data_IF_465936090548
#
_entry.id   IF_465936090548
#
_cell.length_a   1.000
_cell.length_b   1.000
_cell.length_c   1.000
_cell.angle_alpha   90.00
_cell.angle_beta   90.00
_cell.angle_gamma   90.00
#
_symmetry.space_group_name_H-M   'P 1'
#
loop_
_entity.id
_entity.type
_entity.pdbx_description
1 polymer ?
#
# COMPACT_ATOMS: atom_id res chain seq x y z
N UNK A 1 23.80 -1.78 3.46
CA UNK A 1 22.73 -2.34 3.78
C UNK A 1 21.91 -2.43 2.93
N UNK A 2 21.29 -3.87 1.90
CA UNK A 2 20.45 -3.11 0.86
C UNK A 2 19.02 -2.87 1.39
N UNK A 3 18.50 -1.75 0.90
CA UNK A 3 17.62 -1.31 1.31
C UNK A 3 16.36 -1.98 0.87
N UNK A 4 15.50 -2.44 1.82
CA UNK A 4 13.98 -3.78 1.06
C UNK A 4 12.83 -2.47 0.74
N UNK A 5 12.76 -2.87 -0.73
CA UNK A 5 11.70 -1.90 -1.69
C UNK A 5 10.33 -1.81 -1.47
N UNK A 6 9.47 -1.00 -1.99
CA UNK A 6 7.91 -0.75 -1.93
C UNK A 6 8.17 -0.63 -3.18
N UNK A 7 7.79 -1.04 -4.58
CA UNK A 7 7.72 -0.99 -5.78
C UNK A 7 7.49 -2.14 -6.91
N UNK A 8 7.58 -1.61 -8.09
CA UNK A 8 6.83 -2.37 -9.63
C UNK A 8 6.94 -4.04 -9.56
N UNK A 9 7.92 -4.77 -9.13
CA UNK A 9 8.45 -5.87 -9.69
C UNK A 9 7.40 -6.90 -9.18
N UNK A 10 7.37 -8.58 -9.38
CA UNK A 10 6.57 -9.37 -8.71
C UNK A 10 6.74 -9.50 -7.25
N UNK A 11 5.79 -8.45 -6.35
CA UNK A 11 6.10 -8.62 -5.07
C UNK A 11 4.97 -8.76 -4.43
N UNK A 12 5.48 -9.24 -2.93
CA UNK A 12 4.46 -9.80 -1.87
C UNK A 12 2.89 -8.89 -2.39
N UNK A 13 1.91 -8.99 -2.27
CA UNK A 13 0.88 -8.00 -1.69
C UNK A 13 0.55 -7.18 -0.48
N UNK A 14 1.00 -5.90 0.19
CA UNK A 14 1.45 -5.93 1.11
C UNK A 14 0.05 -5.49 2.04
N UNK A 15 -0.92 -5.42 0.97
CA UNK A 15 -2.37 -5.05 1.59
C UNK A 15 -3.19 -6.28 1.86
N UNK A 16 -2.29 -7.59 2.42
CA UNK A 16 -2.49 -9.16 2.21
C UNK A 16 -2.06 -8.60 3.69
N UNK A 17 -2.81 -10.04 4.38
CA UNK A 17 -2.26 -10.25 5.92
C UNK A 17 -1.10 -10.31 6.21
N UNK A 18 0.04 -9.82 6.82
CA UNK A 18 1.46 -10.00 7.07
C UNK A 18 1.48 -11.18 7.76
N UNK A 19 0.72 -12.34 7.99
CA UNK A 19 1.59 -13.68 8.32
C UNK A 19 1.83 -14.36 7.37
N UNK A 20 1.61 -13.94 5.85
CA UNK A 20 1.67 -14.11 4.77
C UNK A 20 3.34 -14.81 4.43
N UNK A 21 3.43 -15.91 4.26
CA UNK A 21 5.56 -16.12 4.20
C UNK A 21 6.29 -15.30 3.48
N UNK A 22 5.79 -15.11 2.27
CA UNK A 22 5.96 -14.10 1.19
C UNK A 22 6.40 -12.49 1.89
N UNK A 23 5.38 -12.16 2.40
CA UNK A 23 5.62 -10.55 3.31
C UNK A 23 6.93 -10.99 4.48
N UNK A 24 6.76 -12.21 5.16
CA UNK A 24 7.64 -11.84 6.16
C UNK A 24 9.29 -12.32 5.78
N UNK A 25 9.32 -13.44 4.51
CA UNK A 25 10.80 -13.24 3.85
C UNK A 25 11.12 -11.97 3.87
N UNK A 26 10.41 -10.94 2.82
CA UNK A 26 10.39 -9.67 2.89
C UNK A 26 10.68 -8.71 4.27
N UNK A 27 10.63 -9.30 5.39
CA UNK A 27 11.44 -8.94 6.34
C UNK A 27 10.30 -8.00 7.02
N UNK A 28 9.17 -7.97 7.09
CA UNK A 28 8.33 -7.05 7.27
C UNK A 28 8.01 -7.93 8.05
N UNK A 29 7.25 -7.37 9.81
CA UNK A 29 6.33 -8.00 10.58
C UNK A 29 5.15 -6.97 10.70
N UNK A 30 3.95 -7.91 11.20
CA UNK A 30 3.00 -6.96 11.40
C UNK A 30 2.92 -5.93 12.75
N UNK A 31 2.90 -4.58 12.81
CA UNK A 31 3.25 -4.11 13.67
C UNK A 31 2.65 -4.85 15.25
N UNK A 32 3.58 -5.51 15.74
CA UNK A 32 2.91 -5.56 17.63
C UNK A 32 2.13 -4.82 18.19
N UNK A 33 1.15 -5.46 19.00
CA UNK A 33 0.11 -4.33 19.86
C UNK A 33 0.39 -3.68 21.16
N UNK A 34 1.48 -2.74 20.46
CA UNK A 34 2.22 -1.79 21.44
C UNK A 34 1.82 -0.71 21.57
N UNK A 35 0.69 -0.07 21.21
CA UNK A 35 -0.25 0.75 21.50
C UNK A 35 -1.31 0.59 20.57
N UNK A 36 -2.76 0.60 21.28
CA UNK A 36 -3.66 0.43 21.45
C UNK A 36 -4.57 -1.33 21.34
N UNK A 37 -5.37 -1.92 22.14
CA UNK A 37 -5.89 -3.05 21.74
C UNK A 37 -7.21 -3.26 21.08
N UNK A 38 -7.79 -2.22 20.78
CA UNK A 38 -8.84 -2.10 19.97
C UNK A 38 -8.79 -2.39 18.41
N UNK A 39 -8.11 -1.62 17.75
CA UNK A 39 -7.91 -1.42 16.51
C UNK A 39 -7.20 -2.86 15.58
N UNK A 40 -7.65 -3.31 14.60
CA UNK A 40 -7.14 -4.59 13.92
C UNK A 40 -5.80 -4.11 13.17
N UNK A 41 -5.09 -4.55 13.52
CA UNK A 41 -3.80 -4.65 12.44
C UNK A 41 -4.16 -5.24 10.85
N UNK A 42 -5.25 -5.90 10.30
CA UNK A 42 -5.38 -5.75 9.09
C UNK A 42 -6.50 -6.45 9.30
N UNK A 43 -7.66 -5.21 8.37
CA UNK A 43 -8.84 -5.18 8.09
C UNK A 43 -9.14 -5.47 6.57
N UNK A 44 -9.99 -5.99 6.10
CA UNK A 44 -10.22 -6.47 4.82
C UNK A 44 -11.83 -6.96 4.65
N UNK A 45 -12.30 -5.63 4.07
CA UNK A 45 -13.92 -5.32 4.60
C UNK A 45 -14.36 -4.54 3.15
N UNK A 46 -15.71 -4.25 2.72
CA UNK A 46 -16.47 -3.99 2.00
C UNK A 46 -16.97 -2.71 2.84
N UNK A 47 -16.55 -1.31 2.40
CA UNK A 47 -17.08 -0.36 3.23
C UNK A 47 -17.77 0.64 2.13
N UNK A 48 -18.34 1.62 2.83
CA UNK A 48 -18.77 3.01 1.88
C UNK A 48 -17.92 3.89 1.22
N UNK A 49 -18.02 4.76 0.28
CA UNK A 49 -16.83 5.31 -0.27
C UNK A 49 -17.49 6.45 0.69
N UNK A 50 -16.42 6.95 1.48
CA UNK A 50 -16.54 8.67 1.93
C UNK A 50 -16.15 9.60 0.58
N UNK A 51 -16.09 10.69 0.83
CA UNK A 51 -15.45 11.85 -0.31
C UNK A 51 -14.48 11.57 -0.96
N UNK A 52 -12.92 11.44 -0.19
CA UNK A 52 -11.86 10.86 -0.48
C UNK A 52 -11.56 9.76 -1.19
N UNK A 53 -12.40 8.77 -1.15
CA UNK A 53 -12.15 7.27 -1.50
C UNK A 53 -12.78 7.67 -2.93
N UNK A 54 -14.19 8.09 -2.68
CA UNK A 54 -15.15 8.27 -3.83
C UNK A 54 -14.23 9.09 -5.47
N UNK A 55 -13.67 10.28 -5.00
CA UNK A 55 -12.42 11.22 -5.56
C UNK A 55 -11.43 10.12 -6.34
N UNK A 56 -10.88 9.46 -4.69
CA UNK A 56 -9.55 8.03 -5.70
C UNK A 56 -9.77 7.63 -6.57
N UNK A 57 -11.20 7.20 -6.57
CA UNK A 57 -11.74 5.71 -7.47
C UNK A 57 -12.40 6.08 -8.21
N UNK A 58 -12.65 7.50 -8.50
CA UNK A 58 -13.78 8.12 -9.68
C UNK A 58 -14.79 7.59 -9.49
N UNK A 59 -15.30 7.28 -8.40
CA UNK A 59 -16.95 6.40 -8.14
C UNK A 59 -17.64 7.53 -7.56
N UNK A 60 -19.32 7.17 -6.62
CA UNK A 60 -19.94 8.39 -6.21
C UNK A 60 -19.48 7.71 -4.62
N UNK A 61 -20.13 9.57 -3.67
CA UNK A 61 -19.95 9.03 -2.65
C UNK A 61 -21.30 8.26 -2.09
N UNK A 62 -20.61 7.28 -1.15
CA UNK A 62 -21.49 5.98 -0.86
C UNK A 62 -21.31 4.64 -1.28
N UNK A 63 -20.70 4.61 -2.89
CA UNK A 63 -20.47 3.60 -3.53
C UNK A 63 -20.18 2.44 -2.89
N UNK A 64 -20.27 1.11 -2.98
CA UNK A 64 -19.39 0.04 -2.00
C UNK A 64 -17.81 -0.67 -3.07
N UNK A 65 -17.08 0.19 -1.85
CA UNK A 65 -15.48 -0.51 -1.77
C UNK A 65 -14.70 -1.32 -0.99
N UNK A 66 -13.78 -2.08 -1.61
CA UNK A 66 -13.14 -3.12 -0.99
C UNK A 66 -12.29 -2.57 -0.16
N UNK A 67 -12.05 -2.55 0.97
CA UNK A 67 -10.70 -1.52 1.87
C UNK A 67 -9.80 -2.64 2.53
N UNK A 68 -8.46 -2.72 2.75
CA UNK A 68 -7.75 -3.70 3.12
C UNK A 68 -6.84 -2.46 3.44
N UNK A 69 -6.56 -2.75 4.64
CA UNK A 69 -5.96 -2.15 5.40
C UNK A 69 -4.42 -3.34 6.37
N UNK A 70 -3.56 -2.69 6.51
CA UNK A 70 -2.30 -3.68 6.73
C UNK A 70 -1.62 -2.52 7.54
N UNK A 71 -1.16 -2.98 8.95
CA UNK A 71 0.03 -2.54 9.63
C UNK A 71 1.03 -2.74 9.87
N UNK A 72 1.93 -2.26 9.56
CA UNK A 72 3.89 -2.82 9.23
C UNK A 72 4.89 -2.12 10.51
N UNK A 73 5.42 -3.31 10.84
CA UNK A 73 6.67 -2.67 11.32
C UNK A 73 8.30 -3.26 10.77
N UNK A 74 8.88 -2.81 10.86
CA UNK A 74 10.74 -3.45 10.68
C UNK A 74 10.91 -4.23 12.04
N UNK A 75 11.29 -5.27 11.87
CA UNK A 75 11.52 -6.30 12.64
C UNK A 75 12.47 -6.06 13.90
N UNK A 76 12.55 -6.36 14.78
CA UNK A 76 13.30 -6.46 16.35
C UNK A 76 14.29 -4.97 16.76
N UNK A 77 13.82 -3.75 16.01
CA UNK A 77 14.56 -2.78 15.73
C UNK A 77 14.04 -1.69 17.23
N UNK A 78 15.41 -2.15 18.35
CA UNK A 78 14.70 -1.48 19.45
C UNK A 78 14.11 0.15 19.45
N UNK A 79 13.28 0.30 20.05
CA UNK A 79 12.37 1.34 20.42
C UNK A 79 13.48 2.43 20.22
N UNK A 80 13.43 2.90 19.48
CA UNK A 80 14.34 4.39 19.26
C UNK A 80 13.04 5.91 19.60
N UNK A 81 13.54 6.06 20.75
CA UNK A 81 12.98 6.95 21.66
C UNK A 81 11.65 6.34 21.78
N UNK A 82 11.62 4.81 22.29
CA UNK A 82 10.09 4.70 22.97
C UNK A 82 9.12 3.88 22.14
N UNK A 83 9.21 4.71 20.48
CA UNK A 83 8.04 3.84 19.34
C UNK A 83 8.80 3.25 18.39
N UNK A 84 8.07 2.16 18.16
CA UNK A 84 8.76 1.27 16.92
C UNK A 84 7.98 1.76 15.83
N UNK A 85 9.06 2.79 14.47
CA UNK A 85 8.30 2.56 13.46
C UNK A 85 7.34 1.86 12.75
N UNK A 86 6.49 2.76 12.67
CA UNK A 86 5.16 1.77 11.89
C UNK A 86 4.95 2.60 10.47
N UNK A 87 4.41 1.71 9.52
CA UNK A 87 4.35 2.13 8.59
C UNK A 87 2.11 1.58 7.76
N UNK A 88 1.66 2.01 7.43
CA UNK A 88 0.22 1.52 7.27
C UNK A 88 0.27 1.73 5.59
N UNK A 89 -0.61 0.59 5.14
CA UNK A 89 -1.09 0.16 3.34
C UNK A 89 -2.16 0.46 3.79
N UNK A 90 -3.24 1.15 2.57
CA UNK A 90 -4.28 1.45 2.69
C UNK A 90 -4.50 1.01 1.23
N UNK A 91 -5.27 0.07 1.10
CA UNK A 91 -6.15 -0.60 -0.89
C UNK A 91 -7.49 -0.58 -0.63
N UNK A 92 -7.89 0.57 -1.89
CA UNK A 92 -8.78 0.61 -2.28
C UNK A 92 -9.22 0.36 -3.52
N UNK A 93 -10.42 -0.62 -3.88
CA UNK A 93 -11.04 -0.77 -5.08
C UNK A 93 -12.77 -0.77 -5.21
N UNK A 94 -13.13 -0.67 -5.90
CA UNK A 94 -14.51 -0.88 -6.74
C UNK A 94 -15.03 -1.61 -6.19
N UNK A 95 -15.94 -2.58 -5.74
CA UNK A 95 -16.64 -3.24 -4.91
C UNK A 95 -17.42 -4.25 -6.04
N UNK A 96 -17.95 -3.32 -7.23
CA UNK A 96 -18.44 -3.96 -8.23
C UNK A 96 -17.25 -4.75 -9.62
N UNK A 97 -15.67 -4.41 -9.11
CA UNK A 97 -14.69 -4.93 -9.90
C UNK A 97 -14.20 -6.42 -8.95
N UNK A 98 -15.36 -6.49 -7.61
CA UNK A 98 -14.53 -7.81 -7.12
C UNK A 98 -15.93 -8.44 -6.17
N UNK A 99 -16.77 -8.97 -7.27
CA UNK A 99 -18.18 -9.02 -7.27
C UNK A 99 -18.09 -10.20 -5.69
N UNK A 100 -17.17 -10.91 -6.19
CA UNK A 100 -17.35 -12.49 -5.47
C UNK A 100 -16.32 -12.05 -3.91
N UNK A 101 -16.38 -10.63 -3.72
CA UNK A 101 -15.62 -10.51 -2.60
C UNK A 101 -16.34 -11.06 -1.07
N UNK A 102 -17.93 -10.91 -0.99
CA UNK A 102 -18.42 -11.58 -0.27
C UNK A 102 -19.04 -13.23 -0.21
N UNK A 103 -18.66 -14.05 -1.86
CA UNK A 103 -18.60 -15.07 -1.69
C UNK A 103 -18.49 -15.76 -0.79
N UNK A 104 -19.12 -16.69 -0.04
CA UNK A 104 -18.54 -17.83 0.95
C UNK A 104 -17.76 -18.47 0.80
N UNK A 105 -17.80 -18.85 -0.92
CA UNK A 105 -16.83 -20.02 -1.68
C UNK A 105 -15.29 -20.01 -2.11
N UNK A 106 -15.60 -18.39 -1.95
CA UNK A 106 -14.24 -17.72 -3.10
C UNK A 106 -13.73 -16.52 -2.20
N UNK A 107 -13.94 -16.37 -1.06
CA UNK A 107 -13.94 -15.34 0.49
C UNK A 107 -12.67 -16.23 1.21
N UNK A 108 -12.67 -17.07 0.83
CA UNK A 108 -11.03 -17.75 1.60
C UNK A 108 -9.70 -17.53 0.65
N UNK A 109 -9.99 -17.44 -0.70
CA UNK A 109 -9.24 -17.06 -1.76
C UNK A 109 -8.33 -15.57 -1.58
N UNK A 110 -9.29 -14.88 -1.45
CA UNK A 110 -9.37 -13.29 -1.30
C UNK A 110 -7.74 -13.24 0.15
N UNK A 111 -8.28 -13.74 1.34
CA UNK A 111 -7.38 -14.71 2.18
C UNK A 111 -6.36 -15.12 2.54
N UNK A 112 -6.44 -15.94 1.62
CA UNK A 112 -5.33 -17.51 1.27
C UNK A 112 -4.58 -17.10 0.41
N UNK A 113 -4.64 -16.76 -0.51
CA UNK A 113 -3.94 -16.47 -1.73
C UNK A 113 -3.25 -14.84 -1.91
N UNK A 114 -2.44 -14.01 -1.41
CA UNK A 114 -2.17 -13.15 -1.40
C UNK A 114 -2.51 -12.24 -3.12
N UNK A 115 -1.98 -13.38 -4.20
CA UNK A 115 -2.13 -13.13 -5.10
C UNK A 115 -2.95 -13.06 -6.10
N UNK A 116 -3.89 -13.01 -5.44
CA UNK A 116 -5.86 -13.59 -6.01
C UNK A 116 -6.05 -12.27 -6.15
N UNK A 117 -6.37 -11.09 -4.84
CA UNK A 117 -6.90 -10.08 -5.59
C UNK A 117 -6.57 -9.57 -6.78
N UNK A 118 -4.85 -8.91 -6.68
CA UNK A 118 -4.54 -8.41 -8.00
C UNK A 118 -4.91 -9.36 -9.81
N UNK A 119 -4.77 -10.47 -9.10
CA UNK A 119 -4.68 -11.43 -10.28
C UNK A 119 -6.57 -11.48 -11.00
N UNK A 120 -6.85 -11.42 -10.28
CA UNK A 120 -8.54 -10.76 -10.51
C UNK A 120 -8.97 -9.99 -10.75
N UNK A 121 -7.97 -9.26 -10.18
CA UNK A 121 -8.18 -7.13 -11.43
C UNK A 121 -8.06 -7.51 -12.67
N UNK A 122 -6.37 -7.67 -12.25
CA UNK A 122 -5.99 -7.95 -13.72
C UNK A 122 -6.44 -8.81 -15.27
N UNK A 123 -7.32 -10.04 -14.43
CA UNK A 123 -7.98 -11.09 -15.50
C UNK A 123 -8.77 -9.77 -16.14
N UNK A 124 -9.76 -9.58 -15.50
CA UNK A 124 -10.95 -8.87 -15.51
C UNK A 124 -10.73 -7.95 -16.36
N UNK A 125 -9.49 -6.78 -16.46
CA UNK A 125 -9.51 -5.26 -16.49
C UNK A 125 -8.37 -5.10 -17.47
N UNK A 126 -7.62 -6.63 -17.62
CA UNK A 126 -6.47 -6.19 -18.57
C UNK A 126 -7.00 -5.41 -20.19
N UNK A 127 -5.58 -4.98 -20.84
CA UNK A 127 -4.37 -4.74 -19.84
C UNK A 127 -4.43 -3.31 -19.17
N UNK A 128 -3.29 -3.10 -17.88
CA UNK A 128 -3.51 -1.89 -16.68
C UNK A 128 -2.31 -1.04 -16.95
N UNK A 129 -2.45 0.05 -16.62
CA UNK A 129 -1.32 0.49 -16.19
C UNK A 129 -1.19 1.17 -14.65
N UNK A 130 0.20 1.16 -14.24
CA UNK A 130 0.59 2.11 -12.75
C UNK A 130 0.83 3.11 -12.83
N UNK A 131 0.22 4.34 -11.74
CA UNK A 131 0.89 5.52 -11.83
C UNK A 131 1.14 5.67 -10.40
N UNK A 132 2.43 6.11 -9.94
CA UNK A 132 2.66 6.07 -8.41
C UNK A 132 2.76 7.95 -8.28
N UNK A 133 2.33 8.45 -7.34
CA UNK A 133 2.45 10.36 -7.18
C UNK A 133 2.65 10.17 -5.38
N UNK A 134 3.74 10.32 -5.09
CA UNK A 134 4.38 10.85 -3.58
C UNK A 134 3.94 12.16 -3.05
N UNK A 135 3.66 12.48 -2.06
CA UNK A 135 3.72 13.53 -1.38
C UNK A 135 3.98 13.34 -0.06
N UNK A 136 4.22 14.57 1.01
CA UNK A 136 4.19 14.79 2.21
C UNK A 136 3.60 15.79 2.54
N UNK A 137 3.32 16.00 3.88
CA UNK A 137 2.41 16.67 4.71
C UNK A 137 2.19 16.46 6.01
N UNK A 138 2.51 17.47 6.61
CA UNK A 138 2.34 17.17 8.02
C UNK A 138 1.26 16.25 8.54
N UNK A 139 1.62 15.40 9.32
CA UNK A 139 0.42 14.30 10.20
C UNK A 139 -0.51 14.72 10.88
N UNK A 140 -1.77 14.42 10.64
CA UNK A 140 -2.85 14.33 11.53
C UNK A 140 -2.73 13.61 12.99
N UNK A 141 -3.00 14.14 13.77
CA UNK A 141 -3.19 13.26 15.61
C UNK A 141 -3.19 12.39 15.01
N UNK A 142 -4.50 11.46 14.56
CA UNK A 142 -4.61 10.06 14.80
C UNK A 142 -3.38 9.42 13.74
N UNK A 143 -3.27 10.01 12.84
CA UNK A 143 -2.04 9.45 12.13
C UNK A 143 -0.67 9.39 12.63
N UNK A 144 -0.17 10.25 13.65
CA UNK A 144 1.14 10.29 14.38
C UNK A 144 1.00 9.08 15.82
N UNK A 145 -0.34 9.32 15.97
CA UNK A 145 -0.47 8.19 17.18
C UNK A 145 -0.88 6.99 16.29
N UNK A 146 -1.44 6.58 15.24
CA UNK A 146 -1.11 5.18 14.84
C UNK A 146 0.00 5.10 13.99
N UNK A 147 0.70 6.04 13.75
CA UNK A 147 2.33 5.62 13.06
C UNK A 147 3.61 5.51 13.95
N UNK A 148 3.21 5.70 15.56
CA UNK A 148 4.36 6.10 16.58
C UNK A 148 4.90 7.52 16.06
N UNK A 149 3.96 8.33 15.31
CA UNK A 149 4.70 9.59 15.77
C UNK A 149 5.36 10.50 16.22
N UNK A 150 5.84 11.48 16.40
CA UNK A 150 5.77 12.76 17.53
C UNK A 150 5.02 13.67 16.84
N UNK A 151 4.34 14.74 17.26
CA UNK A 151 3.32 15.87 17.14
C UNK A 151 4.35 16.68 15.95
N UNK A 152 3.60 17.08 15.19
CA UNK A 152 4.22 17.87 13.87
C UNK A 152 5.20 16.81 12.96
N UNK A 153 5.30 16.04 13.31
CA UNK A 153 6.37 15.19 12.13
C UNK A 153 5.49 15.48 10.65
N UNK A 154 6.18 15.32 10.05
CA UNK A 154 5.63 14.96 8.78
C UNK A 154 5.40 13.34 8.14
N UNK A 155 4.31 13.44 7.58
CA UNK A 155 4.11 11.81 6.85
C UNK A 155 4.24 11.80 5.19
N UNK A 156 5.34 11.09 5.12
CA UNK A 156 5.06 10.54 3.83
C UNK A 156 4.22 9.46 2.82
N UNK A 157 3.21 10.06 1.59
CA UNK A 157 2.21 9.13 1.48
C UNK A 157 2.61 8.96 0.14
N UNK A 158 2.52 7.86 0.30
CA UNK A 158 3.12 7.02 -1.47
C UNK A 158 1.23 6.76 -2.22
N UNK A 159 1.09 7.22 -3.18
CA UNK A 159 -0.13 6.75 -3.80
C UNK A 159 -0.11 5.76 -5.24
N UNK A 160 -0.49 4.64 -5.37
CA UNK A 160 -0.35 4.13 -6.04
C UNK A 160 -1.38 3.42 -6.70
N UNK A 161 -2.04 3.87 -8.10
CA UNK A 161 -2.94 3.53 -9.40
C UNK A 161 -3.11 2.82 -9.77
N UNK A 162 -3.40 1.28 -10.08
CA UNK A 162 -3.64 0.64 -11.10
C UNK A 162 -5.13 1.17 -12.10
N UNK A 163 -4.78 1.60 -12.98
CA UNK A 163 -5.99 2.17 -13.53
C UNK A 163 -6.03 1.08 -14.95
N UNK A 164 -7.36 1.43 -16.06
CA UNK A 164 -7.41 0.25 -17.10
C UNK A 164 -6.99 1.31 -18.23
N UNK A 165 -6.93 1.02 -19.43
CA UNK A 165 -6.45 1.63 -20.96
C UNK A 165 -7.11 3.50 -20.89
N UNK A 166 -7.96 2.98 -20.47
CA UNK A 166 -8.83 4.23 -20.64
C UNK A 166 -8.62 5.66 -18.93
N UNK A 167 -7.57 5.28 -18.57
CA UNK A 167 -7.33 5.79 -17.15
C UNK A 167 -8.13 5.74 -15.80
N UNK A 168 -9.13 4.91 -15.80
CA UNK A 168 -10.19 4.77 -14.84
C UNK A 168 -9.86 3.96 -13.92
N UNK A 169 -9.28 4.82 -13.09
CA UNK A 169 -9.15 3.41 -11.63
C UNK A 169 -9.92 2.39 -10.86
N UNK A 170 -8.96 1.32 -11.08
CA UNK A 170 -9.22 0.06 -10.70
C UNK A 170 -8.95 -0.31 -9.50
N UNK A 171 -8.03 0.35 -8.93
CA UNK A 171 -7.21 0.32 -7.41
C UNK A 171 -6.66 1.37 -7.21
N UNK A 172 -6.52 1.72 -6.02
CA UNK A 172 -5.85 2.61 -5.19
C UNK A 172 -5.00 2.52 -4.06
N UNK A 173 -3.61 2.06 -3.86
CA UNK A 173 -2.79 1.71 -3.20
C UNK A 173 -2.26 2.23 -2.07
N UNK A 174 -2.47 3.26 -0.82
CA UNK A 174 -1.98 4.33 -0.23
C UNK A 174 -0.12 3.80 0.96
N UNK A 175 0.48 4.30 0.80
CA UNK A 175 1.67 3.92 1.61
C UNK A 175 1.50 5.02 2.70
N UNK A 176 1.53 5.30 3.73
CA UNK A 176 1.69 5.62 4.87
C UNK A 176 2.63 5.66 6.07
N UNK A 177 4.28 6.72 5.93
CA UNK A 177 4.99 6.36 6.91
C UNK A 177 5.36 7.70 7.53
N UNK A 178 6.09 7.61 8.68
CA UNK A 178 6.89 8.71 9.20
C UNK A 178 7.78 9.22 8.10
N UNK A 179 7.84 10.64 7.77
CA UNK A 179 9.18 10.70 6.33
C UNK A 179 10.75 10.56 7.23
N UNK A 180 10.60 11.50 8.14
CA UNK A 180 11.90 10.85 9.21
C UNK A 180 12.34 9.82 9.48
N UNK A 181 11.88 8.72 9.38
CA UNK A 181 12.38 7.01 9.38
C UNK A 181 12.10 6.32 8.16
N UNK A 182 11.67 7.15 6.98
CA UNK A 182 11.73 6.06 5.59
C UNK A 182 12.17 7.03 4.63
N UNK A 183 13.07 6.57 3.98
CA UNK A 183 13.35 7.31 2.42
C UNK A 183 12.35 6.85 1.33
N UNK A 184 12.38 7.39 0.14
CA UNK A 184 11.99 6.92 -1.37
C UNK A 184 13.44 6.76 -1.92
N UNK A 185 13.82 5.38 -1.80
CA UNK A 185 14.95 4.60 -3.00
C UNK A 185 14.01 4.96 -4.54
N UNK A 186 14.39 5.37 -5.90
CA UNK A 186 14.11 4.39 -6.88
C UNK A 186 14.73 3.40 -7.21
N UNK A 187 14.37 2.45 -7.19
CA UNK A 187 14.58 1.09 -7.94
C UNK A 187 14.84 1.62 -9.23
N UNK A 188 15.90 1.92 -9.56
CA UNK A 188 16.21 1.47 -10.99
C UNK A 188 16.92 0.39 -10.73
N UNK A 189 16.81 -0.76 -11.37
CA UNK A 189 17.93 -1.87 -11.68
C UNK A 189 18.49 -1.91 -13.31
N UNK A 190 18.31 -0.38 -13.63
CA UNK A 190 18.97 0.05 -14.34
C UNK A 190 19.51 0.98 -14.71
N UNK A 191 19.89 1.99 -13.61
CA UNK A 191 20.71 2.80 -13.21
C UNK A 191 22.19 2.79 -13.03
N UNK A 192 23.45 1.72 -13.73
CA UNK A 192 24.18 1.46 -13.90
C UNK A 192 24.60 2.25 -14.65
N UNK A 193 24.17 3.17 -15.71
CA UNK A 193 24.42 4.42 -16.69
C UNK A 193 24.30 5.59 -16.64
N UNK A 194 25.00 6.38 -15.86
CA UNK A 194 24.53 8.04 -15.32
C UNK A 194 24.09 8.65 -17.10
N UNK A 195 24.31 8.06 -17.65
CA UNK A 195 24.08 8.76 -18.72
C UNK A 195 22.95 8.36 -19.91
N UNK A 196 21.96 7.01 -19.37
CA UNK A 196 20.58 7.11 -19.60
C UNK A 196 19.52 7.84 -19.50
N UNK A 197 18.81 8.45 -20.78
CA UNK A 197 17.98 9.25 -21.10
C UNK A 197 16.79 8.54 -21.22
N UNK A 198 15.97 8.51 -19.69
CA UNK A 198 15.14 7.43 -20.04
C UNK A 198 13.42 8.31 -20.43
N UNK A 199 12.48 8.04 -21.21
CA UNK A 199 11.69 8.44 -21.80
C UNK A 199 10.45 8.39 -20.18
N UNK A 200 9.82 9.52 -20.51
CA UNK A 200 8.33 9.27 -19.68
C UNK A 200 7.74 8.00 -19.35
N UNK A 201 7.55 7.46 -20.23
CA UNK A 201 7.14 6.40 -20.37
C UNK A 201 8.03 5.09 -19.50
N UNK A 202 9.00 5.35 -19.71
CA UNK A 202 10.25 4.22 -18.97
C UNK A 202 10.19 4.29 -17.39
N UNK A 203 9.86 5.71 -17.48
CA UNK A 203 10.23 6.10 -15.49
C UNK A 203 8.74 5.91 -15.28
N UNK A 204 7.35 5.33 -16.17
CA UNK A 204 6.64 4.74 -15.40
C UNK A 204 6.30 3.34 -15.34
N UNK A 205 6.92 3.06 -15.96
CA UNK A 205 6.91 1.75 -15.93
C UNK A 205 8.40 1.16 -14.59
N UNK A 206 9.24 2.08 -14.48
CA UNK A 206 9.96 1.96 -13.27
C UNK A 206 9.16 2.56 -11.67
N UNK A 207 9.48 1.73 -10.91
CA UNK A 207 8.39 1.42 -9.37
C UNK A 207 8.94 2.19 -8.31
N UNK A 208 8.68 3.18 -8.00
CA UNK A 208 9.27 3.89 -6.72
C UNK A 208 8.98 3.05 -6.05
N UNK A 209 10.01 3.21 -4.57
CA UNK A 209 10.30 1.92 -3.61
C UNK A 209 10.29 2.90 -2.91
N UNK A 210 9.83 1.94 -1.42
CA UNK A 210 9.75 3.20 -0.36
C UNK A 210 11.42 2.04 0.77
N UNK A 211 12.08 2.68 1.28
CA UNK A 211 13.20 2.35 1.77
C UNK A 211 13.75 2.86 3.23
N UNK A 212 14.37 2.39 3.88
CA UNK A 212 14.40 2.84 5.89
C UNK A 212 15.75 2.32 5.53
#
# INVERSE_FOLDING_TARGET
>A
MPGRLIGHQNRPDLAAPGNQPDIQAFGWDLALRDADPEAPLFTSEKITANRDIAIMLGVRTGHPVIHRRSMFHRGHTTTIHGASARLEINSYANADMVPDWDDPERFHQYRKRPAFFYQTLIREHSPVRWMTLTTSRIAYEDECAGLGMDYVEAILIIRRTMADLNGHPIEVTEVKAPANRYEIGYSAELADDPSAVFTPEELADNGIALMI
#
